data_IF_888785884581
#
_entry.id   IF_888785884581
#
_cell.length_a   1.000
_cell.length_b   1.000
_cell.length_c   1.000
_cell.angle_alpha   90.00
_cell.angle_beta   90.00
_cell.angle_gamma   90.00
#
_symmetry.space_group_name_H-M   'P 1'
#
loop_
_entity.id
_entity.type
_entity.pdbx_description
1 polymer ?
#
# COMPACT_ATOMS: atom_id res chain seq x y z
N UNK A 1 -6.26 0.53 2.75
CA UNK A 1 -7.02 -1.10 2.72
C UNK A 1 -8.29 -0.29 2.61
N UNK A 2 -8.94 0.67 2.76
CA UNK A 2 -10.14 0.79 1.87
C UNK A 2 -10.13 0.50 0.54
N UNK A 3 -9.69 1.14 -0.69
CA UNK A 3 -9.38 0.96 -1.94
C UNK A 3 -9.04 -0.42 -2.31
N UNK A 4 -8.40 -1.52 -1.81
CA UNK A 4 -7.75 -2.29 -1.52
C UNK A 4 -8.84 -3.47 -1.10
N UNK A 5 -9.99 -3.53 -0.23
CA UNK A 5 -11.06 -3.95 -0.26
C UNK A 5 -12.14 -3.86 -1.05
N UNK A 6 -12.34 -2.93 -1.90
CA UNK A 6 -13.21 -2.67 -3.18
C UNK A 6 -12.58 -3.22 -4.52
N UNK A 7 -11.29 -3.57 -4.33
CA UNK A 7 -10.11 -3.95 -5.45
C UNK A 7 -10.84 -5.59 -5.24
N UNK A 8 -10.79 -6.38 -3.73
CA UNK A 8 -10.51 -7.67 -3.63
C UNK A 8 -12.04 -7.69 -4.34
N UNK A 9 -12.84 -7.31 -4.12
CA UNK A 9 -14.65 -7.92 -3.87
C UNK A 9 -14.58 -8.26 -5.49
N UNK A 10 -13.51 -7.61 -6.49
CA UNK A 10 -13.97 -7.85 -8.45
C UNK A 10 -12.24 -8.74 -8.65
N UNK A 11 -11.61 -8.89 -7.75
CA UNK A 11 -10.44 -9.67 -8.36
C UNK A 11 -10.49 -11.49 -8.20
N UNK A 12 -9.96 -11.85 -9.61
CA UNK A 12 -9.95 -13.01 -9.27
C UNK A 12 -8.63 -13.49 -8.95
N UNK A 13 -8.48 -14.22 -7.62
CA UNK A 13 -6.94 -15.10 -7.86
C UNK A 13 -6.97 -16.58 -8.60
N UNK A 14 -6.87 -16.77 -9.72
CA UNK A 14 -6.56 -17.95 -10.42
C UNK A 14 -5.67 -17.42 -11.32
N UNK A 15 -4.76 -17.97 -11.94
CA UNK A 15 -3.49 -17.90 -12.55
C UNK A 15 -3.85 -17.48 -14.29
N UNK A 16 -5.44 -18.06 -14.23
CA UNK A 16 -6.07 -17.69 -15.93
C UNK A 16 -6.71 -16.58 -16.36
N UNK A 17 -7.14 -16.00 -14.87
CA UNK A 17 -8.34 -14.89 -15.11
C UNK A 17 -7.42 -13.64 -14.20
N UNK A 18 -6.41 -13.64 -13.38
CA UNK A 18 -6.37 -12.59 -12.42
C UNK A 18 -5.68 -11.33 -13.13
N UNK A 19 -5.25 -11.12 -14.96
CA UNK A 19 -5.36 -10.62 -15.34
C UNK A 19 -6.35 -9.63 -16.37
N UNK A 20 -7.51 -10.71 -16.60
CA UNK A 20 -8.56 -10.24 -17.25
C UNK A 20 -9.44 -9.22 -16.40
N UNK A 21 -9.64 -10.16 -14.71
CA UNK A 21 -10.06 -9.40 -13.86
C UNK A 21 -9.32 -7.74 -13.16
N UNK A 22 -8.44 -7.68 -13.71
CA UNK A 22 -8.20 -6.36 -13.40
C UNK A 22 -8.16 -5.55 -14.50
N UNK A 23 -8.27 -6.10 -15.50
CA UNK A 23 -8.63 -5.08 -17.42
C UNK A 23 -10.19 -4.86 -17.14
N UNK A 24 -11.14 -6.27 -16.39
CA UNK A 24 -12.30 -5.64 -15.82
C UNK A 24 -12.40 -5.15 -15.23
N UNK A 25 -11.77 -4.89 -13.72
CA UNK A 25 -12.07 -3.82 -13.09
C UNK A 25 -11.54 -2.06 -13.68
N UNK A 26 -10.57 -2.14 -14.44
CA UNK A 26 -10.09 -0.98 -14.79
C UNK A 26 -11.14 -0.41 -15.94
N UNK A 27 -12.14 -0.77 -16.78
CA UNK A 27 -12.91 -0.89 -17.73
C UNK A 27 -13.91 -1.04 -17.31
N UNK A 28 -14.77 -1.99 -16.55
CA UNK A 28 -16.29 -1.95 -16.71
C UNK A 28 -16.90 -1.95 -15.11
N UNK A 29 -16.00 -1.98 -14.37
CA UNK A 29 -16.49 -1.83 -12.84
C UNK A 29 -16.72 -0.36 -13.01
N UNK A 30 -17.56 0.66 -12.29
CA UNK A 30 -17.93 2.02 -12.00
C UNK A 30 -17.49 2.79 -11.27
N UNK A 31 -15.85 3.51 -11.55
CA UNK A 31 -14.71 4.03 -11.01
C UNK A 31 -13.87 2.99 -10.42
N UNK A 32 -13.99 2.49 -11.16
CA UNK A 32 -12.47 0.98 -11.14
C UNK A 32 -11.18 1.23 -11.37
N UNK A 33 -11.55 1.99 -12.25
CA UNK A 33 -10.41 2.70 -12.73
C UNK A 33 -9.51 3.62 -11.56
N UNK A 34 -10.64 4.40 -11.17
CA UNK A 34 -9.86 5.69 -10.14
C UNK A 34 -9.73 4.75 -8.95
N UNK A 35 -10.56 3.67 -8.80
CA UNK A 35 -9.98 2.83 -7.27
C UNK A 35 -8.51 2.08 -7.31
N UNK A 36 -8.48 1.77 -8.23
CA UNK A 36 -7.46 0.97 -8.65
C UNK A 36 -6.06 1.96 -9.24
N UNK A 37 -5.87 3.21 -9.22
CA UNK A 37 -5.10 4.12 -9.64
C UNK A 37 -4.52 5.02 -8.38
N UNK A 38 -5.45 4.89 -7.52
CA UNK A 38 -5.72 5.33 -5.90
C UNK A 38 -5.04 4.19 -4.75
N UNK A 39 -4.96 3.01 -5.41
CA UNK A 39 -4.62 2.04 -4.46
C UNK A 39 -3.29 1.97 -4.82
N UNK A 40 -2.81 1.60 -6.10
CA UNK A 40 -1.26 1.80 -6.59
C UNK A 40 -0.27 3.07 -6.71
N UNK A 41 -1.18 4.68 -6.28
CA UNK A 41 0.00 5.58 -6.48
C UNK A 41 -0.27 5.52 -5.34
N UNK A 42 -1.26 5.40 -4.11
CA UNK A 42 -1.09 5.60 -2.54
C UNK A 42 -0.12 4.78 -1.72
N UNK A 43 0.09 3.55 -2.82
CA UNK A 43 1.38 2.41 -2.12
C UNK A 43 2.89 3.57 -2.21
N UNK A 44 2.75 3.73 -3.58
CA UNK A 44 4.17 5.12 -3.35
C UNK A 44 4.18 6.33 -2.64
N UNK A 45 3.37 6.83 -2.21
CA UNK A 45 2.98 7.56 -1.66
C UNK A 45 3.01 7.31 -0.11
N UNK A 46 2.69 6.07 0.36
CA UNK A 46 3.06 5.82 1.92
C UNK A 46 4.48 5.54 2.00
N UNK A 47 5.16 4.92 0.93
CA UNK A 47 6.32 4.41 1.28
C UNK A 47 6.93 6.09 0.95
N UNK A 48 6.94 6.69 0.58
CA UNK A 48 7.21 8.29 0.61
C UNK A 48 7.35 8.95 2.03
N UNK A 49 5.60 8.36 2.73
CA UNK A 49 5.70 9.26 3.77
C UNK A 49 6.40 8.07 4.96
N UNK A 50 6.99 6.79 4.89
CA UNK A 50 7.74 6.16 5.62
C UNK A 50 9.25 6.95 5.72
N UNK A 51 10.17 7.03 4.36
CA UNK A 51 10.93 7.36 4.03
C UNK A 51 11.21 8.55 4.65
N UNK A 52 10.29 9.46 4.58
CA UNK A 52 10.10 11.09 5.27
C UNK A 52 10.02 10.75 6.90
N UNK A 53 9.38 9.60 7.09
CA UNK A 53 8.96 9.51 8.98
C UNK A 53 10.30 9.21 9.82
N UNK A 54 11.10 8.20 9.09
CA UNK A 54 12.28 7.47 9.17
C UNK A 54 13.42 8.68 9.32
N UNK A 55 13.53 8.97 8.17
CA UNK A 55 14.43 10.14 7.48
C UNK A 55 14.34 11.25 9.18
N UNK A 56 12.94 11.64 9.75
CA UNK A 56 12.79 12.69 10.71
C UNK A 56 13.51 11.91 12.04
N UNK A 57 13.22 10.62 12.10
CA UNK A 57 13.51 9.45 13.22
C UNK A 57 15.10 9.60 13.48
N UNK A 58 15.39 9.54 12.53
CA UNK A 58 17.01 9.57 12.79
C UNK A 58 17.92 11.07 12.66
N UNK A 59 17.33 11.84 11.84
CA UNK A 59 17.54 13.79 12.16
C UNK A 59 17.27 14.39 13.79
N UNK A 60 16.15 13.71 14.43
CA UNK A 60 15.81 14.08 15.82
C UNK A 60 16.77 12.87 17.05
N UNK A 61 17.08 12.05 16.37
CA UNK A 61 17.59 11.34 17.39
C UNK A 61 16.13 10.23 17.76
N UNK A 62 15.56 9.86 17.47
CA UNK A 62 14.14 9.80 18.19
C UNK A 62 14.34 8.02 17.81
N UNK A 63 15.08 7.28 17.24
CA UNK A 63 15.66 5.73 17.63
C UNK A 63 16.17 5.73 19.03
N UNK A 64 16.02 6.85 19.72
CA UNK A 64 16.58 6.45 21.23
C UNK A 64 15.36 5.69 22.07
N UNK A 65 14.44 6.05 21.39
CA UNK A 65 12.83 5.14 21.93
C UNK A 65 13.33 3.85 21.52
N UNK A 66 13.93 2.54 21.99
CA UNK A 66 14.22 1.23 21.40
C UNK A 66 12.93 0.58 21.06
N UNK A 67 11.84 0.19 21.89
CA UNK A 67 11.17 -0.06 21.93
C UNK A 67 9.57 0.07 21.01
N UNK A 68 9.93 1.59 20.58
CA UNK A 68 9.09 2.34 19.41
C UNK A 68 9.86 2.26 18.44
N UNK A 69 10.81 2.07 18.15
CA UNK A 69 11.82 2.03 16.95
C UNK A 69 11.86 0.64 16.23
N UNK A 70 12.07 -0.11 17.39
CA UNK A 70 12.05 -1.62 16.58
C UNK A 70 11.05 -2.06 16.42
N UNK A 71 9.49 -1.70 16.93
CA UNK A 71 8.72 -1.73 16.14
C UNK A 71 8.00 -1.37 14.72
N UNK A 72 8.95 0.45 14.83
CA UNK A 72 8.51 0.35 13.71
C UNK A 72 9.60 -0.13 12.28
N UNK A 73 10.76 -0.37 12.87
CA UNK A 73 11.27 -1.15 11.58
C UNK A 73 10.63 -2.64 11.25
N UNK A 74 9.51 -3.08 12.28
CA UNK A 74 9.09 -4.65 12.09
C UNK A 74 7.94 -4.09 11.37
N UNK A 75 7.51 -2.83 11.56
CA UNK A 75 6.10 -1.94 10.28
C UNK A 75 7.15 -1.55 8.82
N UNK A 76 7.93 -1.48 9.12
CA UNK A 76 8.77 -1.35 7.37
C UNK A 76 8.62 -2.56 6.89
N UNK A 77 9.56 -3.50 7.59
CA UNK A 77 9.58 -4.94 7.04
C UNK A 77 7.65 -5.42 6.47
N UNK A 78 7.07 -5.41 7.44
CA UNK A 78 5.47 -5.99 6.76
C UNK A 78 5.58 -4.72 5.89
N UNK A 79 5.63 -3.76 5.57
CA UNK A 79 4.80 -3.05 4.47
C UNK A 79 5.82 -3.32 3.29
N UNK A 80 6.98 -3.73 3.45
CA UNK A 80 7.74 -4.12 2.30
C UNK A 80 7.04 -5.02 1.37
#
# INVERSE_FOLDING_TARGET
IMTGLFLAMHYTADISSAFSSIAHISRDVQHGWLLRNLHANGASMFFICIYLHIGRGLYYGSYAFKETWNVGVILLLLVM
#
